data_IF_925439162445
#
_entry.id   IF_925439162445
#
_cell.length_a   1.000
_cell.length_b   1.000
_cell.length_c   1.000
_cell.angle_alpha   90.00
_cell.angle_beta   90.00
_cell.angle_gamma   90.00
#
_symmetry.space_group_name_H-M   'P 1'
#
loop_
_entity.id
_entity.type
_entity.pdbx_description
1 polymer ?
#
# COMPACT_ATOMS: atom_id res chain seq x y z
N UNK A 1 -2.18 22.80 -5.38
CA UNK A 1 -2.04 21.99 -4.50
C UNK A 1 -2.83 22.01 -3.27
N UNK A 2 -4.07 21.44 -3.06
CA UNK A 2 -4.87 21.38 -2.40
C UNK A 2 -4.16 21.26 -0.82
N UNK A 3 -4.13 21.93 0.14
CA UNK A 3 -3.97 21.94 1.54
C UNK A 3 -4.53 20.67 2.13
N UNK A 4 -3.60 19.73 2.60
CA UNK A 4 -3.89 18.41 3.62
C UNK A 4 -4.47 17.43 2.45
N UNK A 5 -4.39 17.41 0.92
CA UNK A 5 -4.55 16.25 0.14
C UNK A 5 -3.56 15.42 -0.06
N UNK A 6 -3.42 14.29 -0.11
CA UNK A 6 -2.26 13.34 -0.76
C UNK A 6 -2.12 13.92 -2.02
N UNK A 7 -0.66 13.84 -2.14
CA UNK A 7 -0.28 13.92 -3.70
C UNK A 7 0.46 12.43 -3.61
N UNK A 8 -0.22 11.77 -4.76
CA UNK A 8 0.80 10.31 -5.02
C UNK A 8 1.46 10.76 -6.14
N UNK A 9 2.80 9.48 -5.47
CA UNK A 9 3.95 9.76 -6.09
C UNK A 9 4.86 8.35 -5.94
N UNK A 10 4.35 7.54 -6.93
CA UNK A 10 4.80 5.77 -6.58
C UNK A 10 6.13 6.10 -6.78
N UNK A 11 7.22 5.13 -5.89
CA UNK A 11 8.73 5.29 -7.14
C UNK A 11 9.26 3.91 -5.40
N UNK A 12 9.99 3.29 -6.29
CA UNK A 12 11.11 2.19 -5.44
C UNK A 12 12.02 3.12 -4.69
N UNK A 13 12.61 4.77 -5.17
CA UNK A 13 13.32 5.16 -4.76
C UNK A 13 12.70 5.72 -3.61
N UNK A 14 13.09 6.01 -2.43
CA UNK A 14 12.35 6.98 -1.08
C UNK A 14 13.38 8.20 -1.17
N UNK A 15 12.68 9.28 -0.67
CA UNK A 15 13.31 10.62 -0.28
C UNK A 15 14.12 10.46 1.09
N UNK A 16 15.59 10.98 0.85
CA UNK A 16 16.82 10.64 1.72
C UNK A 16 16.27 11.04 3.12
N UNK A 17 15.30 11.73 3.41
CA UNK A 17 15.23 11.93 5.07
C UNK A 17 14.36 10.74 5.20
N UNK A 18 13.51 10.20 4.30
CA UNK A 18 12.35 9.17 4.56
C UNK A 18 13.09 7.85 4.49
N UNK A 19 14.27 7.64 3.52
CA UNK A 19 14.52 6.70 4.00
C UNK A 19 16.08 6.57 5.31
N UNK A 20 16.10 7.87 5.57
CA UNK A 20 16.95 7.53 6.91
C UNK A 20 15.67 7.23 8.55
N UNK A 21 14.52 8.06 7.83
CA UNK A 21 13.55 7.25 8.72
C UNK A 21 13.15 5.76 8.83
N UNK A 22 13.38 5.48 8.00
CA UNK A 22 13.46 4.14 7.76
C UNK A 22 14.23 2.97 8.37
N UNK A 23 15.57 3.58 8.02
CA UNK A 23 16.76 2.72 8.76
C UNK A 23 16.82 3.60 10.30
N UNK A 24 16.22 3.87 10.82
CA UNK A 24 15.64 3.31 12.28
C UNK A 24 14.92 3.48 13.46
N UNK A 25 13.97 2.16 12.02
CA UNK A 25 12.74 1.65 12.74
C UNK A 25 13.25 0.76 13.44
N UNK A 26 14.17 -0.59 13.34
CA UNK A 26 14.61 -1.37 14.02
C UNK A 26 15.38 -1.17 15.20
N UNK A 27 15.56 -0.10 15.28
CA UNK A 27 16.14 0.52 16.68
C UNK A 27 15.26 1.20 17.33
N UNK A 28 13.95 1.28 17.09
CA UNK A 28 13.53 2.40 17.54
C UNK A 28 12.19 1.01 18.28
N UNK A 29 11.53 0.28 17.33
CA UNK A 29 10.56 -1.10 17.66
C UNK A 29 11.11 -2.57 17.97
N UNK A 30 10.48 -2.97 18.98
CA UNK A 30 11.02 -4.26 19.68
C UNK A 30 9.56 -4.97 19.19
N UNK A 31 10.07 -6.51 18.43
CA UNK A 31 9.33 -7.41 18.09
C UNK A 31 8.53 -7.19 16.92
N UNK A 32 8.63 -6.33 16.03
CA UNK A 32 8.60 -6.39 14.60
C UNK A 32 9.84 -5.66 13.95
N UNK A 33 9.63 -6.18 12.57
CA UNK A 33 10.48 -6.14 11.44
C UNK A 33 9.90 -5.17 10.78
N UNK A 34 10.21 -4.17 9.66
CA UNK A 34 9.88 -3.44 8.72
C UNK A 34 10.66 -3.16 7.58
N UNK A 35 9.76 -4.37 5.98
CA UNK A 35 10.44 -4.09 5.08
C UNK A 35 10.23 -2.52 4.04
N UNK A 36 10.57 -1.96 4.01
CA UNK A 36 10.17 -1.15 3.17
C UNK A 36 9.98 -1.52 1.54
N UNK A 37 8.97 -1.04 0.75
CA UNK A 37 8.88 -1.78 -0.38
C UNK A 37 8.56 -0.50 -1.63
N UNK A 38 7.70 0.24 -1.60
CA UNK A 38 7.61 1.28 -2.04
C UNK A 38 7.05 2.76 -1.66
N UNK A 39 7.70 4.24 -1.84
CA UNK A 39 6.75 5.01 -1.36
C UNK A 39 5.98 5.80 -2.10
N UNK A 40 5.01 5.94 -1.46
CA UNK A 40 3.20 6.14 -2.07
C UNK A 40 3.27 7.60 -2.34
N UNK A 41 3.75 8.76 -1.74
CA UNK A 41 3.84 10.14 -1.99
C UNK A 41 3.46 10.54 -0.83
N UNK A 42 2.99 11.65 -1.11
CA UNK A 42 3.41 12.92 0.15
C UNK A 42 1.80 13.95 0.80
N UNK A 43 1.37 14.66 1.76
CA UNK A 43 0.64 15.43 2.10
C UNK A 43 1.74 16.61 2.77
N UNK A 44 0.77 17.60 2.17
CA UNK A 44 1.46 18.94 3.31
C UNK A 44 0.36 19.52 4.54
N UNK A 45 1.21 19.24 5.58
CA UNK A 45 0.50 19.74 6.73
C UNK A 45 1.02 20.50 7.44
N UNK A 46 1.35 20.58 9.09
CA UNK A 46 2.53 21.25 9.80
C UNK A 46 3.58 20.47 9.44
N UNK A 47 4.11 20.91 8.15
CA UNK A 47 5.01 19.99 7.66
C UNK A 47 5.16 19.06 6.73
N UNK A 48 5.68 17.95 6.45
CA UNK A 48 5.45 16.71 5.12
C UNK A 48 5.00 15.66 5.80
N UNK A 49 4.06 15.11 5.96
CA UNK A 49 3.90 13.54 6.24
C UNK A 49 4.37 12.91 4.16
N UNK A 50 4.77 11.70 5.05
CA UNK A 50 5.49 11.11 3.81
C UNK A 50 4.67 9.44 4.08
N UNK A 51 4.32 8.98 2.67
CA UNK A 51 3.59 7.19 2.94
C UNK A 51 4.64 6.70 1.98
N UNK A 52 4.97 5.35 3.42
CA UNK A 52 5.55 4.33 2.56
C UNK A 52 4.78 3.03 2.74
N UNK A 53 4.26 2.43 1.20
CA UNK A 53 4.16 0.74 1.47
C UNK A 53 5.49 0.11 2.22
N UNK A 54 4.67 -0.69 3.17
CA UNK A 54 6.28 -1.61 4.06
C UNK A 54 5.19 -2.93 4.14
N UNK A 55 6.14 -4.25 4.36
CA UNK A 55 6.06 -5.55 5.00
C UNK A 55 6.13 -5.16 6.35
N UNK A 56 5.22 -5.23 7.41
CA UNK A 56 5.57 -5.75 8.85
C UNK A 56 5.68 -7.26 9.04
N UNK A 57 6.49 -7.72 9.82
CA UNK A 57 6.70 -8.99 10.37
C UNK A 57 7.02 -8.70 11.60
N UNK A 58 5.64 -9.73 12.01
CA UNK A 58 5.77 -9.43 14.05
C UNK A 58 6.01 -11.10 14.38
N UNK A 59 7.46 -10.44 15.22
CA UNK A 59 8.08 -11.49 15.93
C UNK A 59 7.24 -12.40 16.93
N UNK A 60 6.77 -13.01 16.71
CA UNK A 60 5.56 -13.52 18.14
C UNK A 60 6.26 -15.39 18.56
N UNK A 61 7.07 -16.06 17.36
CA UNK A 61 7.63 -17.26 17.50
C UNK A 61 6.83 -18.30 16.33
N UNK A 62 5.54 -17.44 15.92
CA UNK A 62 4.48 -17.82 14.39
C UNK A 62 4.43 -16.11 13.62
N UNK A 63 5.69 -16.00 13.08
CA UNK A 63 5.83 -14.84 12.33
C UNK A 63 4.63 -14.41 11.71
N UNK A 64 4.25 -13.22 11.77
CA UNK A 64 2.70 -12.86 10.86
C UNK A 64 3.22 -11.62 10.65
N UNK A 65 3.19 -12.00 8.85
CA UNK A 65 3.28 -10.85 8.19
C UNK A 65 1.93 -10.05 7.57
N UNK A 66 2.11 -8.36 7.80
CA UNK A 66 1.13 -7.50 7.49
C UNK A 66 1.82 -6.94 6.38
N UNK A 67 1.42 -6.30 5.14
CA UNK A 67 1.02 -5.04 4.67
C UNK A 67 0.54 -3.76 5.51
N UNK A 68 1.19 -2.76 5.63
CA UNK A 68 1.51 -1.87 6.37
C UNK A 68 1.52 -0.60 5.45
N UNK A 69 1.03 0.80 5.76
CA UNK A 69 1.25 2.24 5.58
C UNK A 69 2.26 2.41 6.01
N UNK A 70 3.43 2.92 6.17
CA UNK A 70 3.92 3.81 7.73
C UNK A 70 4.38 5.06 7.12
N UNK A 71 3.90 6.51 7.81
CA UNK A 71 3.53 7.38 7.69
C UNK A 71 4.71 8.50 8.79
N UNK A 72 5.66 8.84 7.38
CA UNK A 72 6.90 9.87 8.26
C UNK A 72 6.59 11.05 8.36
N UNK A 73 6.42 11.59 9.77
CA UNK A 73 6.43 13.53 9.52
C UNK A 73 7.79 13.96 9.19
N UNK A 74 7.72 14.48 8.24
CA UNK A 74 9.13 15.98 7.91
C UNK A 74 8.40 17.03 8.61
N UNK A 75 9.09 17.88 9.87
CA UNK A 75 8.99 18.55 10.71
C UNK A 75 9.39 20.13 9.63
N UNK A 76 9.06 21.47 10.21
CA UNK A 76 9.56 22.53 9.18
C UNK A 76 10.23 23.26 9.86
N UNK A 77 11.25 23.30 8.60
CA UNK A 77 13.28 23.57 8.99
C UNK A 77 13.83 22.43 10.25
N UNK A 78 13.60 21.72 9.78
CA UNK A 78 14.12 21.07 10.37
C UNK A 78 15.12 19.90 9.24
N UNK A 79 15.90 19.08 10.07
CA UNK A 79 16.68 17.71 9.35
C UNK A 79 15.57 16.50 9.64
N UNK A 80 15.23 16.88 10.78
CA UNK A 80 14.46 15.75 11.67
C UNK A 80 13.04 14.98 10.46
N UNK A 81 13.19 13.58 10.68
CA UNK A 81 11.82 12.83 10.23
C UNK A 81 11.68 12.06 11.45
N UNK A 82 10.02 11.89 11.74
CA UNK A 82 9.77 11.04 12.30
C UNK A 82 8.85 9.82 12.16
N UNK A 83 8.65 8.56 12.80
CA UNK A 83 7.23 7.90 12.48
C UNK A 83 6.34 8.67 12.98
N UNK A 84 5.15 8.74 12.16
CA UNK A 84 3.81 9.52 12.97
C UNK A 84 2.97 8.26 13.01
N UNK A 85 3.00 7.51 12.19
CA UNK A 85 2.28 6.18 12.87
C UNK A 85 2.51 5.07 11.69
N UNK A 86 2.03 3.86 11.98
CA UNK A 86 2.06 2.41 11.60
C UNK A 86 0.60 2.40 10.97
N UNK A 87 -0.09 2.10 9.83
CA UNK A 87 -1.67 1.45 9.12
C UNK A 87 -1.35 0.61 8.50
N UNK A 88 -1.91 -0.31 9.15
CA UNK A 88 -2.51 -1.92 9.04
C UNK A 88 -3.19 -2.10 7.52
N UNK A 89 -2.98 -2.05 6.58
CA UNK A 89 -3.91 -2.23 5.41
C UNK A 89 -4.27 -3.55 5.12
N UNK A 90 -3.66 -4.70 4.96
CA UNK A 90 -3.79 -6.21 5.05
C UNK A 90 -3.20 -6.74 6.18
N UNK A 91 -4.17 -7.82 6.85
CA UNK A 91 -3.67 -8.36 8.12
C UNK A 91 -3.72 -8.90 7.34
N UNK A 92 -2.22 -9.80 7.42
CA UNK A 92 -1.94 -11.93 7.44
C UNK A 92 -2.58 -12.47 8.34
N UNK A 93 -2.63 -14.19 7.89
CA UNK A 93 -3.15 -14.69 8.81
C UNK A 93 -2.60 -15.96 8.61
N UNK A 94 -1.92 -16.71 9.07
CA UNK A 94 -1.02 -18.27 8.78
C UNK A 94 -1.82 -19.64 9.30
N UNK A 95 -3.80 -19.17 9.50
CA UNK A 95 -4.61 -20.39 9.45
C UNK A 95 -4.94 -20.85 8.18
N UNK A 96 -5.25 -21.54 7.85
CA UNK A 96 -5.92 -22.29 6.79
C UNK A 96 -7.34 -21.40 6.12
N UNK A 97 -7.07 -20.64 4.90
CA UNK A 97 -7.88 -19.59 4.63
C UNK A 97 -7.90 -18.20 5.07
N UNK A 98 -6.32 -18.06 5.73
CA UNK A 98 -6.23 -16.89 6.00
C UNK A 98 -5.31 -15.93 4.76
N UNK A 99 -5.14 -14.60 4.77
CA UNK A 99 -4.29 -14.01 3.55
C UNK A 99 -3.09 -14.37 4.09
N UNK A 100 -1.75 -15.00 3.31
CA UNK A 100 -0.76 -15.21 3.21
C UNK A 100 -0.19 -13.79 2.43
N UNK A 101 0.75 -12.32 3.09
CA UNK A 101 1.25 -11.42 2.97
C UNK A 101 2.61 -11.79 2.43
N UNK A 102 2.89 -11.11 1.12
CA UNK A 102 4.62 -10.84 0.56
C UNK A 102 4.81 -9.41 0.03
N UNK A 103 4.42 -8.61 0.55
CA UNK A 103 4.89 -7.14 0.04
C UNK A 103 6.05 -7.38 -0.87
N UNK A 104 5.68 -7.20 -2.22
CA UNK A 104 7.11 -7.22 -2.96
C UNK A 104 6.30 -6.14 -4.22
N UNK A 105 7.69 -5.46 -4.96
CA UNK A 105 7.22 -4.39 -6.72
C UNK A 105 7.61 -6.31 -7.21
N UNK A 106 8.18 -7.20 -6.80
CA UNK A 106 8.54 -8.46 -8.11
C UNK A 106 6.93 -9.07 -8.21
N UNK A 107 5.97 -8.93 -9.08
CA UNK A 107 4.57 -9.60 -9.21
C UNK A 107 5.07 -10.68 -9.68
N UNK A 108 4.50 -12.06 -9.26
CA UNK A 108 4.60 -13.30 -9.60
C UNK A 108 3.75 -13.54 -11.04
N UNK A 109 4.27 -14.50 -11.62
CA UNK A 109 3.72 -14.46 -13.36
C UNK A 109 1.94 -14.73 -13.08
N UNK A 110 1.56 -15.80 -12.11
CA UNK A 110 0.46 -15.90 -12.11
C UNK A 110 -0.74 -15.02 -11.88
N UNK A 111 0.39 -14.22 -10.53
CA UNK A 111 -0.56 -13.11 -10.13
C UNK A 111 -0.89 -12.10 -11.25
N UNK A 112 0.06 -11.91 -11.72
CA UNK A 112 -0.17 -10.78 -12.97
C UNK A 112 -1.32 -10.86 -14.25
N UNK A 113 -0.82 -12.61 -14.29
CA UNK A 113 -1.64 -13.08 -14.96
C UNK A 113 -3.00 -12.85 -14.76
N UNK A 114 -3.15 -12.88 -13.61
CA UNK A 114 -4.80 -13.36 -13.18
C UNK A 114 -5.16 -11.78 -13.05
N UNK A 115 -4.45 -11.33 -12.78
CA UNK A 115 -4.88 -9.37 -13.14
C UNK A 115 -5.05 -8.71 -14.83
N UNK A 116 -4.00 -9.30 -15.39
CA UNK A 116 -4.29 -8.70 -17.01
C UNK A 116 -5.65 -9.68 -17.34
N UNK A 117 -6.27 -10.72 -17.46
CA UNK A 117 -7.11 -11.43 -17.17
C UNK A 117 -8.86 -10.87 -17.03
N UNK A 118 -8.47 -10.04 -15.73
CA UNK A 118 -9.38 -8.96 -15.12
C UNK A 118 -9.79 -7.91 -15.72
N UNK A 119 -8.52 -7.35 -15.84
CA UNK A 119 -8.54 -5.71 -16.95
C UNK A 119 -9.05 -5.94 -18.07
N UNK A 120 -9.13 -7.07 -18.94
CA UNK A 120 -9.60 -7.28 -20.17
C UNK A 120 -10.92 -6.86 -20.37
N UNK A 121 -11.10 -5.85 -21.00
CA UNK A 121 -12.46 -4.90 -21.07
C UNK A 121 -12.96 -4.24 -19.73
N UNK A 122 -11.98 -4.01 -19.02
CA UNK A 122 -12.17 -2.67 -18.17
C UNK A 122 -12.07 -1.79 -18.46
N UNK A 123 -13.05 -0.80 -18.15
CA UNK A 123 -13.25 0.82 -18.85
C UNK A 123 -13.36 1.68 -17.48
N UNK A 124 -13.24 3.31 -17.95
CA UNK A 124 -13.23 4.03 -16.84
C UNK A 124 -12.08 4.26 -16.04
N UNK A 125 -11.12 3.71 -16.14
CA UNK A 125 -9.80 3.54 -15.12
C UNK A 125 -8.89 2.94 -15.55
N UNK A 126 -7.84 3.56 -15.86
CA UNK A 126 -6.26 2.79 -16.18
C UNK A 126 -5.55 2.52 -14.46
N UNK A 127 -5.27 1.14 -14.86
CA UNK A 127 -5.04 0.26 -13.58
C UNK A 127 -3.42 -0.54 -13.59
N UNK A 128 -2.89 0.35 -13.12
CA UNK A 128 -1.21 0.02 -12.68
C UNK A 128 -0.84 -0.68 -11.34
N UNK A 129 -0.75 -1.96 -11.55
CA UNK A 129 0.08 -2.64 -9.95
C UNK A 129 1.62 -2.37 -9.96
N UNK A 130 1.96 -1.79 -9.04
CA UNK A 130 3.13 -1.37 -8.65
C UNK A 130 3.45 -2.40 -7.69
N UNK A 131 3.01 -3.11 -6.88
CA UNK A 131 3.73 -4.23 -6.09
C UNK A 131 2.20 -5.63 -6.19
N UNK A 132 2.59 -6.53 -5.17
CA UNK A 132 2.15 -7.45 -5.28
C UNK A 132 1.78 -7.43 -3.69
N UNK A 133 0.69 -7.88 -3.15
CA UNK A 133 0.46 -7.61 -1.71
C UNK A 133 0.84 -9.22 -1.28
N UNK A 134 -0.36 -9.86 -1.75
CA UNK A 134 -0.21 -11.38 -1.26
C UNK A 134 -1.03 -11.96 -1.91
N UNK A 135 -1.67 -12.98 -1.44
CA UNK A 135 -3.17 -13.85 -1.59
C UNK A 135 -3.61 -14.69 -0.63
N UNK A 136 -4.86 -15.31 -0.97
CA UNK A 136 -5.88 -16.06 0.16
C UNK A 136 -6.23 -17.26 -0.76
N UNK A 137 -6.36 -18.42 -0.31
CA UNK A 137 -6.59 -19.83 -0.70
C UNK A 137 -8.10 -19.53 -1.05
N UNK A 138 -9.37 -19.13 -1.14
CA UNK A 138 -10.67 -19.96 -1.06
C UNK A 138 -11.26 -20.93 -1.41
N UNK A 139 -11.99 -20.47 -2.48
CA UNK A 139 -12.53 -21.61 -3.91
C UNK A 139 -11.63 -21.76 -5.14
N UNK A 140 -10.97 -20.45 -5.43
CA UNK A 140 -9.98 -20.42 -6.00
C UNK A 140 -8.82 -19.50 -5.35
N UNK A 141 -7.97 -19.01 -5.75
CA UNK A 141 -7.00 -17.51 -5.39
C UNK A 141 -7.20 -16.31 -5.61
N UNK A 142 -7.65 -16.02 -4.79
CA UNK A 142 -7.56 -14.17 -4.62
C UNK A 142 -6.13 -13.72 -4.57
N UNK A 143 -6.17 -13.24 -5.39
CA UNK A 143 -4.68 -12.00 -5.30
C UNK A 143 -4.69 -10.85 -5.07
N UNK A 144 -4.13 -10.26 -4.43
CA UNK A 144 -4.25 -8.92 -3.72
C UNK A 144 -2.72 -7.77 -4.58
N UNK A 145 -3.22 -6.60 -5.11
CA UNK A 145 -2.35 -5.81 -5.52
C UNK A 145 -2.26 -4.10 -4.83
N UNK A 146 -1.20 -3.82 -4.70
CA UNK A 146 -1.28 -1.97 -4.66
C UNK A 146 -1.52 -1.29 -5.92
N UNK A 147 -2.16 -0.47 -6.41
CA UNK A 147 -2.39 -0.19 -7.85
C UNK A 147 -2.68 1.14 -7.74
N UNK A 148 -1.66 1.98 -8.67
CA UNK A 148 -2.00 2.93 -9.07
C UNK A 148 -3.32 3.17 -10.21
N UNK A 149 -4.37 3.99 -9.21
CA UNK A 149 -5.52 4.18 -10.39
C UNK A 149 -5.82 5.44 -10.91
N UNK A 150 -5.26 5.56 -12.10
CA UNK A 150 -5.82 6.93 -12.90
C UNK A 150 -7.51 6.86 -13.33
N UNK A 151 -8.74 7.52 -13.38
CA UNK A 151 -9.62 8.26 -13.98
C UNK A 151 -9.37 8.38 -15.15
N UNK A 152 -10.29 7.61 -16.33
CA UNK A 152 -10.01 8.47 -17.68
C UNK A 152 -11.11 9.16 -18.05
N UNK A 153 -10.71 10.37 -16.83
CA UNK A 153 -11.57 11.83 -17.13
C UNK A 153 -10.89 12.85 -17.47
N UNK A 154 -11.01 14.02 -17.59
CA UNK A 154 -10.47 15.69 -18.57
C UNK A 154 -9.37 16.09 -17.31
N UNK A 155 -9.71 15.92 -16.11
CA UNK A 155 -8.48 16.51 -15.18
C UNK A 155 -8.64 15.13 -13.85
N UNK A 156 -7.65 13.96 -14.33
CA UNK A 156 -7.26 13.16 -13.72
C UNK A 156 -6.86 12.76 -12.64
N UNK A 157 -6.93 12.61 -11.10
CA UNK A 157 -6.83 12.63 -10.08
C UNK A 157 -6.74 11.06 -10.08
N UNK A 158 -5.04 10.81 -9.69
CA UNK A 158 -4.01 9.89 -9.17
C UNK A 158 -4.92 9.25 -7.69
N UNK A 159 -5.25 7.89 -7.87
CA UNK A 159 -5.26 7.46 -6.33
C UNK A 159 -4.58 6.03 -6.22
N UNK A 160 -4.29 5.70 -5.03
CA UNK A 160 -3.74 4.27 -4.56
C UNK A 160 -4.69 3.45 -4.35
N UNK A 161 -5.30 2.18 -4.48
CA UNK A 161 -6.10 1.16 -4.27
C UNK A 161 -5.41 0.00 -4.12
N UNK A 162 -5.95 -0.70 -2.99
CA UNK A 162 -5.68 -2.49 -2.93
C UNK A 162 -6.70 -2.80 -4.13
N UNK A 163 -6.02 -4.09 -5.09
CA UNK A 163 -6.96 -4.65 -5.95
C UNK A 163 -7.23 -6.00 -5.88
N UNK A 164 -8.46 -6.37 -5.49
CA UNK A 164 -8.30 -7.82 -5.05
C UNK A 164 -8.99 -8.25 -6.43
N UNK A 165 -8.21 -9.49 -6.91
CA UNK A 165 -8.25 -10.17 -8.08
C UNK A 165 -9.04 -12.00 -7.99
N UNK A 166 -10.06 -12.06 -7.88
CA UNK A 166 -10.57 -13.46 -7.54
C UNK A 166 -10.32 -14.31 -8.88
N UNK A 167 -9.54 -15.28 -8.99
CA UNK A 167 -8.65 -15.76 -10.23
C UNK A 167 -9.86 -16.83 -10.76
N UNK A 168 -10.68 -17.52 -10.28
CA UNK A 168 -12.05 -17.95 -11.15
C UNK A 168 -12.28 -17.42 -11.88
N UNK A 169 -13.60 -16.20 -11.94
CA UNK A 169 -14.30 -15.65 -12.64
C UNK A 169 -13.62 -13.78 -12.61
N UNK A 170 -12.31 -13.93 -12.79
CA UNK A 170 -11.67 -12.26 -13.15
C UNK A 170 -12.66 -11.23 -12.17
N UNK A 171 -13.06 -11.51 -11.07
CA UNK A 171 -14.13 -10.33 -10.56
C UNK A 171 -13.01 -9.51 -10.05
N UNK A 172 -13.14 -8.28 -9.60
CA UNK A 172 -11.94 -7.07 -9.21
C UNK A 172 -12.89 -6.43 -8.07
N UNK A 173 -12.46 -6.50 -7.25
CA UNK A 173 -12.76 -5.23 -5.85
C UNK A 173 -11.85 -4.36 -4.98
N UNK A 174 -11.85 -3.01 -5.48
CA UNK A 174 -11.28 -1.92 -5.77
C UNK A 174 -11.17 -1.01 -3.49
N UNK A 175 -10.35 -1.11 -3.45
CA UNK A 175 -10.37 -0.40 -2.19
C UNK A 175 -9.33 0.89 -1.97
N UNK A 176 -9.61 2.12 -1.80
CA UNK A 176 -8.78 3.40 -1.84
C UNK A 176 -7.95 3.34 -0.87
N UNK A 177 -6.47 3.47 -0.55
CA UNK A 177 -5.92 3.41 0.56
C UNK A 177 -5.64 5.28 0.81
N UNK A 178 -6.16 6.47 0.35
CA UNK A 178 -6.28 7.54 0.37
C UNK A 178 -7.78 7.91 -0.04
N UNK A 179 -8.50 7.76 0.97
CA UNK A 179 -9.88 8.53 1.09
C UNK A 179 -10.49 9.36 1.42
N UNK A 180 -10.79 10.49 1.07
CA UNK A 180 -12.12 10.93 1.79
C UNK A 180 -12.67 11.42 0.82
N UNK A 181 -14.29 11.51 0.79
CA UNK A 181 -15.18 11.39 -0.01
C UNK A 181 -15.25 13.05 -0.99
N UNK A 182 -13.99 14.04 -0.33
CA UNK A 182 -13.74 15.38 -1.25
C UNK A 182 -12.23 15.61 -1.17
N UNK A 183 -11.48 15.18 -0.11
CA UNK A 183 -10.22 15.55 -0.27
C UNK A 183 -8.99 14.64 -0.36
N UNK A 184 -9.37 13.73 -0.29
CA UNK A 184 -7.93 12.60 0.04
C UNK A 184 -7.05 12.36 1.25
N UNK A 185 -7.91 13.17 2.03
CA UNK A 185 -6.98 13.49 3.43
C UNK A 185 -6.73 12.01 4.22
N UNK A 186 -7.82 11.04 4.60
CA UNK A 186 -7.43 10.14 4.95
C UNK A 186 -6.84 8.87 4.28
N UNK A 187 -5.88 8.12 5.45
CA UNK A 187 -5.27 6.66 5.02
C UNK A 187 -6.69 5.93 5.81
N UNK A 188 -6.82 5.19 4.50
CA UNK A 188 -7.54 3.72 4.37
C UNK A 188 -7.05 2.95 5.65
N UNK A 189 -8.09 2.78 6.59
CA UNK A 189 -7.79 1.12 7.53
C UNK A 189 -8.13 0.47 7.11
N UNK A 190 -7.76 -0.71 7.98
CA UNK A 190 -7.17 -2.18 7.50
C UNK A 190 -8.86 -2.72 7.11
N UNK A 191 -8.15 -3.21 6.12
CA UNK A 191 -9.26 -3.91 5.17
C UNK A 191 -9.26 -4.95 5.38
N UNK A 192 -10.23 -5.36 6.26
CA UNK A 192 -10.99 -6.96 6.22
C UNK A 192 -11.77 -7.42 4.61
N UNK A 193 -11.08 -8.39 4.44
CA UNK A 193 -11.56 -9.45 3.12
C UNK A 193 -13.06 -9.96 3.43
#
# INVERSE_FOLDING_TARGET
MSLGAWEVKVSTNFPQKVATGIAQLDEQIIGAEYDAVAYLGSQVVNGTNHAVLAQQTILTGRDTKNAVVLVFNEKPKTIEVALASINTIVKGNNEPGGIDVNVTTEIPAEAKAALDAALKGFVGSKVEAFAYIGKQVTKGIDYIFACEVTPVVQDPVKTISLVKVHSIDNTLEFKALFSDEKNNTKLGYAFTW
#
